data_IF_076633549579
#
_entry.id   IF_076633549579
#
_cell.length_a   1.000
_cell.length_b   1.000
_cell.length_c   1.000
_cell.angle_alpha   90.00
_cell.angle_beta   90.00
_cell.angle_gamma   90.00
#
_symmetry.space_group_name_H-M   'P 1'
#
loop_
_entity.id
_entity.type
_entity.pdbx_description
1 polymer ?
#
# COMPACT_ATOMS: atom_id res chain seq x y z
N UNK A 1 -9.09 -36.61 0.42
CA UNK A 1 -10.60 -36.19 -0.21
C UNK A 1 -10.72 -34.97 0.19
N UNK A 2 -11.59 -34.76 -0.30
CA UNK A 2 -12.12 -32.95 0.00
C UNK A 2 -13.07 -33.45 0.64
N UNK A 3 -13.43 -32.22 1.66
CA UNK A 3 -13.98 -32.44 2.97
C UNK A 3 -15.04 -31.21 2.77
N UNK A 4 -14.38 -30.09 2.15
CA UNK A 4 -15.57 -28.98 2.29
C UNK A 4 -15.13 -28.32 1.24
N UNK A 5 -16.68 -27.17 0.72
CA UNK A 5 -16.34 -26.27 -0.64
C UNK A 5 -16.46 -25.21 -0.19
N UNK A 6 -16.04 -24.30 -1.03
CA UNK A 6 -16.71 -23.01 -1.08
C UNK A 6 -16.89 -22.10 -2.61
N UNK A 7 -17.56 -21.26 -2.69
CA UNK A 7 -17.95 -20.37 -3.49
C UNK A 7 -17.49 -18.84 -3.46
N UNK A 8 -16.94 -18.46 -4.59
CA UNK A 8 -16.39 -17.16 -4.48
C UNK A 8 -16.83 -16.89 -6.11
N UNK A 9 -16.79 -15.24 -6.61
CA UNK A 9 -17.14 -14.51 -7.17
C UNK A 9 -18.61 -14.18 -7.62
N UNK A 10 -19.31 -13.75 -8.47
CA UNK A 10 -20.72 -13.10 -8.88
C UNK A 10 -21.95 -13.75 -8.07
N UNK A 11 -21.89 -14.95 -9.00
CA UNK A 11 -22.99 -15.40 -8.68
C UNK A 11 -22.57 -16.91 -7.10
N UNK A 12 -21.60 -16.75 -6.56
CA UNK A 12 -21.66 -16.86 -4.88
C UNK A 12 -22.48 -16.23 -4.11
N UNK A 13 -23.00 -15.26 -4.30
CA UNK A 13 -23.91 -14.67 -3.44
C UNK A 13 -25.60 -15.26 -3.68
N UNK A 14 -25.53 -15.70 -5.30
CA UNK A 14 -27.04 -16.78 -5.75
C UNK A 14 -27.17 -17.99 -5.43
N UNK A 15 -25.83 -18.15 -4.63
CA UNK A 15 -25.64 -19.90 -4.05
C UNK A 15 -26.28 -19.65 -2.43
N UNK A 16 -25.41 -19.15 -1.95
CA UNK A 16 -25.19 -18.95 -0.25
C UNK A 16 -26.94 -17.71 -0.25
N UNK A 17 -27.29 -17.33 -1.25
CA UNK A 17 -28.80 -16.26 -0.79
C UNK A 17 -29.96 -17.61 -1.61
N UNK A 18 -30.84 -16.90 -0.64
CA UNK A 18 -32.85 -17.67 -1.23
C UNK A 18 -33.28 -16.26 -2.24
N UNK A 19 -32.74 -16.61 -3.47
CA UNK A 19 -33.06 -15.30 -4.35
C UNK A 19 -34.42 -15.77 -4.87
N UNK A 20 -35.58 -14.94 -4.74
CA UNK A 20 -36.98 -15.56 -5.55
C UNK A 20 -37.40 -14.85 -6.77
N UNK A 21 -36.52 -13.89 -7.09
CA UNK A 21 -36.41 -12.92 -8.07
C UNK A 21 -35.36 -13.45 -9.20
N UNK A 22 -36.16 -14.20 -10.22
CA UNK A 22 -35.17 -15.01 -11.33
C UNK A 22 -34.49 -13.97 -12.17
N UNK A 23 -34.78 -12.74 -12.35
CA UNK A 23 -34.40 -11.85 -12.73
C UNK A 23 -33.66 -10.78 -12.63
N UNK A 24 -33.46 -10.81 -11.37
CA UNK A 24 -32.72 -9.73 -10.82
C UNK A 24 -32.01 -8.69 -11.42
N UNK A 25 -31.08 -9.73 -12.03
CA UNK A 25 -29.87 -9.03 -12.69
C UNK A 25 -29.56 -9.01 -13.78
N UNK A 26 -30.63 -9.37 -15.08
CA UNK A 26 -30.54 -9.62 -16.00
C UNK A 26 -30.02 -10.83 -16.91
N UNK A 27 -29.64 -11.54 -15.88
CA UNK A 27 -28.73 -12.84 -16.29
C UNK A 27 -29.00 -14.07 -15.52
N UNK A 28 -28.30 -15.03 -16.02
CA UNK A 28 -28.26 -16.24 -15.26
C UNK A 28 -28.08 -16.60 -14.24
N UNK A 29 -27.40 -15.65 -13.63
CA UNK A 29 -26.58 -16.26 -12.38
C UNK A 29 -27.88 -16.66 -11.18
N UNK A 30 -28.61 -16.12 -11.08
CA UNK A 30 -29.76 -16.46 -9.69
C UNK A 30 -30.36 -18.23 -10.52
N UNK A 31 -30.55 -18.44 -11.63
CA UNK A 31 -30.87 -19.45 -12.33
C UNK A 31 -29.49 -20.56 -11.96
N UNK A 32 -28.00 -20.11 -12.05
CA UNK A 32 -26.98 -21.18 -11.89
C UNK A 32 -27.05 -21.30 -10.34
N UNK A 33 -26.92 -20.50 -9.32
CA UNK A 33 -27.00 -20.50 -7.80
C UNK A 33 -27.99 -21.66 -7.85
N UNK A 34 -28.97 -21.54 -7.84
CA UNK A 34 -30.25 -22.33 -7.52
C UNK A 34 -30.01 -23.73 -8.03
N UNK A 35 -29.56 -23.67 -9.42
CA UNK A 35 -28.63 -25.34 -9.92
C UNK A 35 -27.50 -25.76 -9.08
N UNK A 36 -26.86 -25.25 -8.37
CA UNK A 36 -26.04 -25.66 -7.71
C UNK A 36 -26.66 -25.91 -6.36
N UNK A 37 -27.29 -25.32 -5.53
CA UNK A 37 -28.12 -25.37 -4.46
C UNK A 37 -28.55 -27.31 -4.54
N UNK A 38 -29.43 -27.58 -5.53
CA UNK A 38 -30.17 -28.46 -6.11
C UNK A 38 -28.75 -29.46 -6.13
N UNK A 39 -27.93 -29.27 -6.35
CA UNK A 39 -26.72 -30.34 -6.98
C UNK A 39 -26.13 -30.66 -5.95
N UNK A 40 -25.61 -32.03 -6.51
CA UNK A 40 -24.71 -32.90 -5.44
C UNK A 40 -23.60 -32.11 -4.83
N UNK A 41 -23.26 -31.12 -5.42
CA UNK A 41 -21.87 -30.32 -4.97
C UNK A 41 -22.00 -29.69 -3.44
N UNK A 42 -23.22 -28.92 -3.00
CA UNK A 42 -24.26 -28.62 -2.15
C UNK A 42 -24.56 -29.38 -1.04
N UNK A 43 -24.40 -30.80 -0.95
CA UNK A 43 -25.39 -31.67 -0.54
C UNK A 43 -24.48 -32.77 0.17
N UNK A 44 -23.23 -32.98 -1.13
CA UNK A 44 -22.41 -33.45 -0.46
C UNK A 44 -21.01 -33.28 -0.13
N UNK A 45 -20.66 -32.41 0.50
CA UNK A 45 -19.70 -31.44 1.39
C UNK A 45 -20.36 -30.70 2.28
N UNK A 46 -19.14 -30.37 2.91
CA UNK A 46 -19.67 -29.36 3.78
C UNK A 46 -18.97 -27.91 3.39
N UNK A 47 -20.32 -26.97 3.18
CA UNK A 47 -20.03 -25.86 2.98
C UNK A 47 -19.72 -24.94 3.65
N UNK A 48 -18.56 -23.84 3.24
CA UNK A 48 -17.92 -22.67 3.94
C UNK A 48 -18.22 -21.51 3.00
N UNK A 49 -19.28 -20.71 3.97
CA UNK A 49 -19.26 -19.47 3.20
C UNK A 49 -18.03 -18.47 3.19
N UNK A 50 -17.93 -17.98 1.91
CA UNK A 50 -16.30 -17.20 1.59
C UNK A 50 -16.75 -15.74 2.42
N UNK A 51 -15.82 -15.08 2.44
CA UNK A 51 -15.43 -13.76 3.18
C UNK A 51 -15.99 -12.84 2.31
N UNK A 52 -15.70 -13.00 0.88
CA UNK A 52 -15.64 -12.35 -0.54
C UNK A 52 -16.34 -12.90 -1.48
N UNK A 53 -17.84 -12.50 -2.10
CA UNK A 53 -18.26 -13.28 -3.18
C UNK A 53 -18.27 -12.43 -4.40
N UNK A 54 -18.88 -11.11 -4.62
CA UNK A 54 -19.22 -10.53 -5.81
C UNK A 54 -17.47 -9.82 -6.14
N UNK A 55 -17.22 -9.28 -5.02
CA UNK A 55 -15.86 -8.59 -4.95
C UNK A 55 -14.63 -9.71 -4.91
N UNK A 56 -14.78 -10.94 -5.18
CA UNK A 56 -13.56 -11.54 -5.18
C UNK A 56 -12.65 -11.14 -6.03
N UNK A 57 -13.01 -11.15 -7.39
CA UNK A 57 -12.57 -10.97 -8.52
C UNK A 57 -11.73 -9.48 -8.26
N UNK A 58 -12.40 -8.21 -7.71
CA UNK A 58 -11.80 -6.61 -7.35
C UNK A 58 -10.60 -7.55 -6.37
N UNK A 59 -11.03 -7.92 -5.46
CA UNK A 59 -9.72 -8.24 -4.33
C UNK A 59 -9.03 -8.57 -4.68
N UNK A 60 -9.32 -10.07 -5.68
CA UNK A 60 -8.25 -11.25 -6.53
C UNK A 60 -7.27 -10.05 -7.48
N UNK A 61 -7.68 -8.92 -8.37
CA UNK A 61 -7.18 -8.54 -9.45
C UNK A 61 -6.03 -7.62 -8.59
N UNK A 62 -6.75 -6.74 -7.74
CA UNK A 62 -5.36 -6.24 -6.38
C UNK A 62 -4.07 -7.20 -6.69
N UNK A 63 -2.83 -7.28 -6.80
CA UNK A 63 -2.31 -8.01 -6.74
C UNK A 63 -1.50 -7.11 -5.83
N UNK A 64 -1.40 -7.74 -4.04
CA UNK A 64 -0.95 -7.87 -3.13
C UNK A 64 0.49 -8.49 -3.02
N UNK A 65 1.63 -7.58 -2.79
CA UNK A 65 2.65 -8.24 -2.55
C UNK A 65 3.02 -7.63 -1.22
N UNK A 66 3.81 -9.12 -0.40
CA UNK A 66 3.71 -8.55 1.16
C UNK A 66 5.40 -8.54 1.29
N UNK A 67 6.10 -7.34 1.42
CA UNK A 67 7.32 -7.50 1.47
C UNK A 67 7.94 -6.94 3.68
N UNK A 68 8.87 -7.61 3.68
CA UNK A 68 9.63 -7.62 4.92
C UNK A 68 10.69 -6.39 5.03
N UNK A 69 10.56 -4.94 5.51
CA UNK A 69 11.42 -4.24 5.70
C UNK A 69 12.41 -4.64 6.97
N UNK A 70 13.69 -4.86 6.70
CA UNK A 70 14.44 -5.48 7.49
C UNK A 70 15.49 -4.46 8.63
N UNK A 71 16.32 -4.77 9.15
CA UNK A 71 17.38 -3.86 10.00
C UNK A 71 17.68 -2.29 10.02
N UNK A 72 17.50 -2.36 8.33
CA UNK A 72 17.84 -0.88 7.98
C UNK A 72 16.79 0.56 7.75
N UNK A 73 16.06 0.11 8.75
CA UNK A 73 14.81 1.04 8.70
C UNK A 73 15.12 1.83 10.12
N UNK A 74 14.09 3.17 9.28
CA UNK A 74 14.00 4.26 10.95
C UNK A 74 12.27 4.25 10.63
N UNK A 75 11.92 4.32 11.84
CA UNK A 75 10.32 4.64 11.81
C UNK A 75 10.30 5.00 13.34
N UNK A 76 8.84 5.47 13.96
CA UNK A 76 8.33 6.44 14.78
C UNK A 76 6.91 5.29 15.28
N UNK A 77 7.09 4.35 16.40
CA UNK A 77 6.14 3.19 16.61
C UNK A 77 4.91 3.87 16.05
N UNK A 78 4.96 4.90 17.02
CA UNK A 78 3.60 5.57 17.61
C UNK A 78 2.44 5.84 16.39
N UNK A 79 3.23 5.56 15.12
CA UNK A 79 2.83 6.26 13.77
C UNK A 79 1.96 4.67 13.37
N UNK A 80 2.21 3.39 13.67
CA UNK A 80 2.13 2.46 12.96
C UNK A 80 0.56 1.63 14.07
N UNK A 81 -0.20 1.11 13.14
CA UNK A 81 -0.45 0.39 11.61
C UNK A 81 -0.92 1.98 10.79
N UNK A 82 -0.72 1.73 9.37
CA UNK A 82 -1.23 2.32 8.88
C UNK A 82 -1.66 1.64 7.32
N UNK A 83 -2.86 2.18 7.39
CA UNK A 83 -3.41 1.76 6.15
C UNK A 83 -3.92 2.35 4.85
N UNK A 84 -4.12 1.74 3.31
CA UNK A 84 -4.54 2.39 2.41
C UNK A 84 -3.67 3.88 2.33
N UNK A 85 -2.16 4.23 2.33
CA UNK A 85 -1.71 5.23 2.04
C UNK A 85 -1.49 5.56 0.70
N UNK A 86 -1.33 6.49 -0.28
CA UNK A 86 -1.35 6.63 -1.82
C UNK A 86 -0.03 6.40 -1.73
N UNK A 87 0.76 6.26 -2.67
CA UNK A 87 2.14 6.01 -3.11
C UNK A 87 2.34 7.40 -4.41
N UNK A 88 3.41 8.23 -4.16
CA UNK A 88 3.85 9.26 -5.20
C UNK A 88 5.10 8.51 -5.48
N UNK A 89 5.44 8.25 -6.26
CA UNK A 89 6.69 7.47 -7.02
C UNK A 89 7.31 8.93 -7.86
N UNK A 90 8.92 9.36 -7.34
CA UNK A 90 9.83 10.05 -8.34
C UNK A 90 10.34 8.41 -8.59
N UNK A 91 10.66 9.02 -10.39
CA UNK A 91 11.36 8.55 -11.18
C UNK A 91 12.81 8.65 -10.88
N UNK A 92 13.74 8.05 -11.68
CA UNK A 92 15.18 8.07 -11.51
C UNK A 92 15.80 9.52 -11.96
N UNK A 93 15.19 10.20 -12.86
CA UNK A 93 15.42 11.70 -12.84
C UNK A 93 14.97 12.84 -12.31
N UNK A 94 13.51 12.14 -11.54
CA UNK A 94 13.11 12.84 -10.60
C UNK A 94 13.67 13.30 -9.20
N UNK A 95 14.63 11.64 -9.07
CA UNK A 95 15.03 11.96 -7.71
C UNK A 95 16.41 12.17 -7.80
N UNK A 96 16.91 11.99 -8.83
CA UNK A 96 18.50 12.99 -9.16
C UNK A 96 18.66 14.78 -8.92
N UNK A 97 17.62 14.91 -9.14
CA UNK A 97 16.88 16.11 -8.94
C UNK A 97 16.61 16.69 -7.46
N UNK A 98 16.14 15.28 -6.70
CA UNK A 98 16.30 15.73 -4.94
C UNK A 98 17.64 15.01 -4.82
N UNK A 99 18.16 14.45 -5.16
CA UNK A 99 19.35 14.43 -4.33
C UNK A 99 20.93 15.51 -4.89
N UNK A 100 20.14 16.46 -5.81
CA UNK A 100 20.93 18.02 -5.50
C UNK A 100 19.89 18.95 -5.13
N UNK A 101 19.14 18.50 -4.28
CA UNK A 101 18.77 19.48 -3.49
C UNK A 101 17.84 20.29 -3.91
N UNK A 102 17.26 19.89 -4.99
CA UNK A 102 15.95 20.78 -5.69
C UNK A 102 14.66 20.40 -4.75
N UNK A 103 14.24 21.10 -4.17
CA UNK A 103 13.74 21.13 -3.04
C UNK A 103 12.35 21.46 -3.55
N UNK A 104 12.26 22.42 -4.32
CA UNK A 104 11.25 23.35 -4.90
C UNK A 104 10.26 22.51 -6.35
N UNK A 105 11.16 21.62 -6.99
CA UNK A 105 11.04 20.56 -7.43
C UNK A 105 9.93 19.30 -6.49
N UNK A 106 10.28 19.16 -5.44
CA UNK A 106 9.71 18.01 -4.65
C UNK A 106 8.70 18.68 -4.09
N UNK A 107 8.73 19.94 -3.95
CA UNK A 107 7.19 20.10 -3.18
C UNK A 107 6.21 20.59 -4.15
N UNK A 108 6.63 21.20 -5.34
CA UNK A 108 5.60 20.57 -6.97
C UNK A 108 5.13 19.22 -6.62
N UNK A 109 5.48 18.55 -6.63
CA UNK A 109 5.36 17.12 -6.79
C UNK A 109 4.20 16.61 -5.66
N UNK A 110 4.94 16.60 -4.62
CA UNK A 110 3.97 16.67 -3.57
C UNK A 110 2.74 17.45 -3.63
N UNK A 111 2.53 18.90 -3.86
CA UNK A 111 1.57 19.47 -4.06
C UNK A 111 0.34 18.71 -5.31
N UNK A 112 1.42 18.65 -6.28
CA UNK A 112 0.25 18.33 -7.59
C UNK A 112 -0.45 16.79 -7.10
N UNK A 113 0.22 15.74 -6.51
CA UNK A 113 -0.02 15.11 -5.90
C UNK A 113 -1.49 14.81 -4.92
N UNK A 114 -0.93 15.78 -3.92
CA UNK A 114 -1.98 16.03 -3.21
C UNK A 114 -3.27 16.61 -3.70
N UNK A 115 -3.38 17.38 -4.24
CA UNK A 115 -3.75 17.90 -5.48
C UNK A 115 -5.52 17.20 -5.90
N UNK A 116 -4.41 15.65 -6.26
CA UNK A 116 -5.36 14.93 -7.06
C UNK A 116 -5.98 13.60 -6.41
N UNK A 117 -5.71 13.56 -4.69
CA UNK A 117 -6.06 12.51 -3.46
C UNK A 117 -6.85 13.29 -2.61
N UNK A 118 -7.54 12.88 -1.97
CA UNK A 118 -8.73 13.00 -0.95
C UNK A 118 -7.97 12.70 0.43
N UNK A 119 -6.57 12.08 0.18
CA UNK A 119 -5.54 11.39 1.22
C UNK A 119 -5.03 12.80 1.68
N UNK A 120 -5.16 12.79 3.15
CA UNK A 120 -4.00 13.87 3.55
C UNK A 120 -2.34 12.54 4.01
N UNK A 121 -2.35 11.67 3.52
CA UNK A 121 -0.92 11.13 3.53
C UNK A 121 -0.72 10.45 2.57
N UNK A 122 0.56 10.89 2.45
CA UNK A 122 1.13 10.17 1.01
C UNK A 122 2.33 8.78 1.22
N UNK A 123 3.23 7.84 0.81
CA UNK A 123 4.67 7.38 0.70
C UNK A 123 5.33 8.28 -0.20
N UNK A 124 6.15 9.04 -0.17
CA UNK A 124 7.14 9.43 -1.09
C UNK A 124 8.19 8.06 -1.72
N UNK A 125 8.15 7.33 -2.66
CA UNK A 125 8.89 6.37 -2.84
C UNK A 125 9.80 6.92 -4.00
N UNK A 126 10.88 6.58 -4.27
CA UNK A 126 11.77 6.22 -4.91
C UNK A 126 12.73 5.20 -5.02
N UNK A 127 13.43 4.87 -6.26
CA UNK A 127 14.61 3.04 -7.06
C UNK A 127 15.47 3.88 -5.61
N UNK A 128 16.15 4.89 -4.91
CA UNK A 128 17.18 5.17 -4.24
C UNK A 128 18.16 5.08 -5.14
N UNK A 129 19.52 5.42 -4.47
CA UNK A 129 20.76 5.48 -4.96
C UNK A 129 21.99 4.24 -4.82
N UNK A 130 22.70 3.77 -5.09
CA UNK A 130 23.33 2.65 -4.87
C UNK A 130 24.63 3.46 -4.42
N UNK A 131 25.00 3.15 -2.74
CA UNK A 131 26.62 3.96 -1.77
C UNK A 131 26.02 5.20 -2.11
N UNK A 132 25.52 5.99 -1.59
CA UNK A 132 24.69 7.47 -2.18
C UNK A 132 26.17 8.09 -0.71
N UNK A 133 26.63 9.11 -1.01
CA UNK A 133 27.84 9.89 -0.23
C UNK A 133 26.56 10.50 1.20
N UNK A 134 27.52 10.64 2.29
CA UNK A 134 27.13 11.71 3.12
C UNK A 134 26.41 13.07 2.76
N UNK A 135 26.56 13.84 1.75
CA UNK A 135 26.23 14.55 1.33
C UNK A 135 25.15 14.89 0.09
N UNK A 136 25.03 13.48 -0.50
CA UNK A 136 24.19 13.33 -1.32
C UNK A 136 22.81 12.95 -0.26
N UNK A 137 22.93 12.07 0.58
CA UNK A 137 22.00 11.94 2.02
C UNK A 137 21.15 12.98 2.92
N UNK A 138 22.13 13.66 2.76
CA UNK A 138 22.08 15.45 3.65
C UNK A 138 21.76 16.14 3.06
N UNK A 139 21.65 16.08 1.40
CA UNK A 139 20.63 17.32 0.27
C UNK A 139 19.45 16.65 0.10
N UNK A 140 19.30 15.07 -0.36
CA UNK A 140 18.15 14.22 -0.28
C UNK A 140 17.33 14.96 0.95
N UNK A 141 17.64 14.47 1.64
CA UNK A 141 17.19 14.09 3.17
C UNK A 141 16.40 15.89 3.88
N UNK A 142 17.27 17.08 3.05
CA UNK A 142 16.92 18.14 2.92
C UNK A 142 15.21 18.52 2.09
N UNK A 143 15.49 17.99 0.41
CA UNK A 143 14.57 18.42 -0.15
C UNK A 143 13.36 17.66 -0.18
N UNK A 144 13.38 16.35 0.55
CA UNK A 144 12.68 15.50 0.82
C UNK A 144 11.83 15.96 2.11
N UNK A 145 12.59 16.17 2.98
CA UNK A 145 12.15 16.42 4.27
C UNK A 145 10.99 18.03 4.41
N UNK A 146 11.89 19.02 3.75
CA UNK A 146 11.25 20.40 3.49
C UNK A 146 9.75 20.54 2.92
N UNK A 147 10.19 19.46 1.66
CA UNK A 147 8.70 19.56 0.91
C UNK A 147 7.68 18.48 1.72
N UNK A 148 7.74 17.63 2.71
CA UNK A 148 6.50 16.87 3.24
C UNK A 148 6.22 17.53 4.75
N UNK A 149 7.23 18.38 5.56
CA UNK A 149 6.66 19.45 6.49
C UNK A 149 6.13 20.51 6.07
N UNK A 150 6.41 20.77 4.80
CA UNK A 150 5.97 22.21 4.55
C UNK A 150 3.94 21.82 3.22
N UNK A 151 3.85 20.73 3.21
CA UNK A 151 2.92 20.48 2.88
C UNK A 151 1.72 19.62 3.34
N UNK A 152 2.29 18.72 4.19
CA UNK A 152 1.26 17.40 4.71
C UNK A 152 1.17 17.89 6.15
N UNK A 153 0.04 17.65 6.47
CA UNK A 153 -0.55 18.22 8.02
C UNK A 153 0.57 17.69 9.28
N UNK A 154 0.79 18.61 9.85
CA UNK A 154 1.78 18.26 11.05
C UNK A 154 1.59 16.87 12.08
N UNK A 155 0.19 16.07 11.93
CA UNK A 155 -0.68 15.35 12.75
C UNK A 155 0.19 14.04 12.23
N UNK A 156 0.24 14.28 10.65
CA UNK A 156 0.43 13.03 9.89
C UNK A 156 2.27 12.46 9.63
N UNK A 157 2.42 11.57 9.31
CA UNK A 157 4.19 11.12 9.70
C UNK A 157 4.08 11.30 8.18
N UNK A 158 5.97 11.76 8.07
CA UNK A 158 6.65 11.75 7.00
C UNK A 158 7.00 10.07 6.41
N UNK A 159 6.36 9.64 5.35
CA UNK A 159 6.56 7.96 4.89
C UNK A 159 7.07 8.49 3.80
N UNK A 160 8.81 8.00 3.90
CA UNK A 160 9.60 7.26 3.06
C UNK A 160 10.06 5.64 2.56
N UNK A 161 9.71 5.51 0.88
CA UNK A 161 9.65 4.39 0.73
C UNK A 161 11.38 4.60 -0.42
N UNK A 162 12.06 3.36 -0.26
CA UNK A 162 13.67 3.53 -1.27
C UNK A 162 13.69 2.01 -1.80
N UNK A 163 13.65 1.76 -2.90
CA UNK A 163 14.09 0.09 -3.39
C UNK A 163 15.16 0.01 -3.07
N UNK A 164 16.59 0.82 -3.21
CA UNK A 164 18.08 0.54 -2.40
C UNK A 164 18.23 0.92 -0.99
N UNK A 165 18.84 0.20 -0.14
CA UNK A 165 19.17 -0.19 1.43
C UNK A 165 20.06 1.60 2.34
N UNK A 166 19.09 2.60 1.72
CA UNK A 166 19.41 4.01 2.33
C UNK A 166 18.42 4.12 3.41
N UNK A 167 17.00 3.65 3.55
CA UNK A 167 16.28 4.22 4.45
C UNK A 167 16.23 4.82 5.58
N UNK A 168 17.58 3.84 6.45
CA UNK A 168 17.56 4.24 7.91
C UNK A 168 19.05 5.05 7.81
N UNK A 169 19.52 5.42 6.85
CA UNK A 169 20.32 6.71 6.94
C UNK A 169 19.80 7.89 6.86
N UNK A 170 18.32 8.21 5.34
CA UNK A 170 17.70 8.95 5.30
C UNK A 170 16.80 9.03 6.13
N UNK A 171 16.15 8.60 6.99
CA UNK A 171 15.44 8.12 8.03
C UNK A 171 15.87 9.30 9.43
N UNK A 172 17.14 8.92 9.31
CA UNK A 172 18.03 9.33 10.56
C UNK A 172 18.46 11.07 10.41
N UNK A 173 18.69 11.60 8.47
CA UNK A 173 19.33 12.41 8.29
C UNK A 173 17.89 13.78 8.62
N UNK A 174 16.77 12.79 8.10
CA UNK A 174 15.29 14.13 8.43
C UNK A 174 15.05 14.36 9.79
N UNK A 175 14.99 12.82 10.55
CA UNK A 175 14.89 12.92 11.70
C UNK A 175 15.86 14.04 13.03
N UNK A 176 16.96 14.64 12.26
CA UNK A 176 17.58 14.84 12.93
C UNK A 176 17.28 16.43 12.94
N UNK A 177 16.65 16.90 11.81
CA UNK A 177 15.79 18.08 11.55
C UNK A 177 14.69 18.40 12.00
N UNK A 178 13.97 17.37 12.11
CA UNK A 178 12.32 17.14 11.98
C UNK A 178 11.89 16.33 13.21
N UNK A 179 12.75 15.41 13.57
CA UNK A 179 12.24 14.81 14.36
C UNK A 179 11.64 14.69 15.78
N UNK A 180 11.57 15.52 16.22
CA UNK A 180 11.28 16.43 17.41
C UNK A 180 9.36 17.18 17.05
N UNK A 181 9.17 17.18 15.77
CA UNK A 181 8.12 18.00 15.62
C UNK A 181 7.10 16.91 14.90
N UNK A 182 7.56 15.88 14.25
CA UNK A 182 7.17 14.78 13.32
C UNK A 182 7.57 13.22 13.21
N UNK A 183 6.96 12.30 13.47
CA UNK A 183 6.83 11.52 13.07
C UNK A 183 7.72 11.10 11.43
N UNK A 184 8.44 9.68 11.74
CA UNK A 184 9.05 9.72 10.46
C UNK A 184 8.85 8.11 10.40
N UNK A 185 8.84 7.46 8.92
CA UNK A 185 8.94 6.52 8.72
C UNK A 185 9.39 6.25 7.05
N UNK A 186 10.67 5.76 7.40
CA UNK A 186 11.57 5.32 6.40
C UNK A 186 12.09 3.89 6.20
N UNK A 187 11.54 3.23 4.89
CA UNK A 187 11.64 1.80 4.81
C UNK A 187 12.24 1.59 3.00
N UNK A 188 13.61 0.54 3.33
CA UNK A 188 13.78 -0.01 1.98
C UNK A 188 13.39 -1.12 1.70
N UNK A 189 13.73 -2.08 0.58
CA UNK A 189 13.64 -3.04 0.15
C UNK A 189 12.22 -3.43 -0.66
N UNK A 190 12.15 -2.18 -0.86
CA UNK A 190 10.09 -2.11 -1.13
C UNK A 190 9.46 -1.85 -2.63
N UNK A 191 9.80 -2.40 -3.60
CA UNK A 191 9.42 -1.63 -4.59
C UNK A 191 7.91 -1.77 -4.70
N UNK A 192 7.51 -0.01 -5.11
CA UNK A 192 6.51 0.27 -5.74
C UNK A 192 6.49 1.50 -6.88
N UNK A 193 5.08 1.11 -7.47
CA UNK A 193 4.70 1.96 -9.05
C UNK A 193 3.92 3.55 -8.24
N UNK A 194 4.13 4.23 -8.71
CA UNK A 194 3.40 5.09 -9.22
C UNK A 194 1.72 5.12 -9.13
N UNK A 195 1.08 5.53 -8.02
CA UNK A 195 -0.62 5.45 -7.85
C UNK A 195 -0.83 3.80 -6.84
N UNK A 196 0.17 3.71 -6.84
CA UNK A 196 -0.20 2.18 -5.68
C UNK A 196 -0.38 2.59 -4.46
N UNK A 197 -1.13 1.64 -3.44
CA UNK A 197 -1.62 2.09 -2.06
C UNK A 197 -0.64 1.12 -1.34
N UNK A 198 -0.06 1.73 0.20
CA UNK A 198 0.48 0.80 0.73
C UNK A 198 -0.26 0.43 2.29
N UNK A 199 -0.16 -0.42 2.25
CA UNK A 199 -0.16 -0.52 4.07
C UNK A 199 0.90 -0.95 5.13
N UNK A 200 1.26 -0.22 5.95
CA UNK A 200 2.15 -0.79 7.23
C UNK A 200 1.30 -1.40 8.33
N UNK A 201 2.08 -2.43 8.40
CA UNK A 201 1.93 -2.94 9.82
C UNK A 201 2.64 -2.62 10.85
N UNK A 202 2.56 -3.72 12.34
CA UNK A 202 3.02 -3.34 13.58
C UNK A 202 4.33 -3.71 13.47
N UNK A 203 5.18 -3.08 14.29
CA UNK A 203 6.93 -3.69 13.81
C UNK A 203 6.31 -5.26 14.68
N UNK A 204 7.58 -5.89 14.30
CA UNK A 204 7.43 -7.29 14.61
C UNK A 204 8.61 -7.33 15.01
N UNK A 205 9.05 -8.90 15.71
CA UNK A 205 10.54 -9.31 16.07
C UNK A 205 11.27 -7.82 16.82
N UNK A 206 10.56 -7.36 17.87
CA UNK A 206 11.42 -6.43 18.94
C UNK A 206 11.52 -5.47 18.13
N UNK A 207 10.62 -4.72 17.16
CA UNK A 207 11.30 -3.52 16.16
C UNK A 207 11.89 -3.63 14.86
N UNK A 208 12.60 -5.13 14.54
CA UNK A 208 13.28 -5.15 13.61
C UNK A 208 12.84 -5.19 12.66
N UNK A 209 11.34 -5.33 12.15
CA UNK A 209 10.66 -5.74 10.91
C UNK A 209 8.88 -5.16 10.80
N UNK A 210 9.39 -4.22 9.85
CA UNK A 210 7.93 -3.56 9.33
C UNK A 210 7.10 -4.61 8.40
N UNK A 211 5.69 -5.56 9.07
CA UNK A 211 5.39 -6.09 7.26
C UNK A 211 4.80 -4.68 6.40
N UNK A 212 4.83 -4.50 5.21
CA UNK A 212 4.59 -3.68 4.02
C UNK A 212 3.61 -4.48 3.15
N UNK A 213 2.49 -4.52 3.17
CA UNK A 213 1.51 -4.54 1.48
C UNK A 213 1.32 -3.76 0.58
N UNK A 214 2.11 -3.81 -0.51
CA UNK A 214 1.16 -2.93 -1.51
C UNK A 214 0.65 -3.85 -2.33
N UNK A 215 -0.29 -2.96 -2.43
CA UNK A 215 -1.58 -3.06 -3.71
C UNK A 215 -1.96 -2.11 -4.37
N UNK A 216 -1.67 -2.63 -5.93
CA UNK A 216 -1.74 -2.55 -7.22
C UNK A 216 -3.16 -2.53 -7.68
N UNK A 217 -3.50 -1.30 -7.96
CA UNK A 217 -4.98 -1.29 -8.59
C UNK A 217 -5.10 -1.35 -10.11
N UNK A 218 -5.08 -2.63 -10.73
CA UNK A 218 -4.99 -3.02 -12.03
C UNK A 218 -6.51 -2.27 -12.20
N UNK A 219 -6.97 -1.21 -13.29
CA UNK A 219 -7.84 -1.38 -13.92
C UNK A 219 -7.37 -1.12 -15.60
N UNK A 220 -7.61 -2.41 -16.21
CA UNK A 220 -7.39 -2.45 -17.04
C UNK A 220 -8.86 -2.16 -18.15
#
# INVERSE_FOLDING_TARGET
>A
PIRAICFSGGVADCIYGTQTDKLRYGDIGVFLGAAVREGRLYSDFTLIKAKETIRATVVGAGTYTTSISGSTITYSEKALPLKNVPVLKLNEQEQARAFEGDTEFVKEKVKWFSSQSDSQRLVLAMPGKRDPSYLEIGRLAKSVGEALDSLLPAAEPMLIVTECDIAKALGQAIKRTYGDKRDIISIDSISVDDGDFVDLGKPLLDGLVIPVVVKTLIFG
#
